data_IF_007887501928
#
_entry.id   IF_007887501928
#
_cell.length_a   1.000
_cell.length_b   1.000
_cell.length_c   1.000
_cell.angle_alpha   90.00
_cell.angle_beta   90.00
_cell.angle_gamma   90.00
#
_symmetry.space_group_name_H-M   'P 1'
#
loop_
_entity.id
_entity.type
_entity.pdbx_description
1 polymer ?
#
# COMPACT_ATOMS: atom_id res chain seq x y z
N UNK A 1 51.07 -28.33 -51.48
CA UNK A 1 49.82 -27.90 -50.62
C UNK A 1 50.02 -28.11 -49.58
N UNK A 2 51.02 -26.39 -49.57
CA UNK A 2 51.25 -25.37 -47.87
C UNK A 2 50.47 -24.12 -47.95
N UNK A 3 49.76 -23.75 -49.20
CA UNK A 3 49.32 -22.45 -48.99
C UNK A 3 47.63 -22.43 -49.22
N UNK A 4 46.81 -23.61 -49.05
CA UNK A 4 45.90 -23.41 -49.08
C UNK A 4 44.88 -23.37 -47.76
N UNK A 5 45.45 -23.27 -46.88
CA UNK A 5 45.19 -22.59 -45.47
C UNK A 5 45.13 -21.65 -44.72
N UNK A 6 46.40 -20.27 -45.50
CA UNK A 6 46.44 -19.41 -45.35
C UNK A 6 45.27 -18.26 -45.66
N UNK A 7 44.58 -18.95 -47.31
CA UNK A 7 43.99 -18.37 -48.07
C UNK A 7 42.41 -18.35 -47.26
N UNK A 8 42.00 -19.57 -46.77
CA UNK A 8 40.92 -19.87 -45.99
C UNK A 8 40.90 -19.15 -44.44
N UNK A 9 41.79 -19.16 -43.51
CA UNK A 9 42.05 -18.49 -42.51
C UNK A 9 41.04 -17.29 -41.88
N UNK A 10 40.69 -15.84 -43.06
CA UNK A 10 40.38 -15.40 -42.32
C UNK A 10 38.98 -15.97 -42.46
N UNK A 11 38.13 -16.39 -43.70
CA UNK A 11 36.65 -16.99 -43.56
C UNK A 11 36.60 -17.58 -42.29
N UNK A 12 37.55 -18.63 -41.89
CA UNK A 12 37.13 -19.86 -40.93
C UNK A 12 37.21 -18.38 -39.67
N UNK A 13 37.98 -17.40 -39.54
CA UNK A 13 37.94 -16.74 -38.29
C UNK A 13 36.38 -15.99 -38.44
N UNK A 14 36.27 -15.43 -39.57
CA UNK A 14 34.89 -14.38 -39.46
C UNK A 14 33.54 -15.41 -39.49
N UNK A 15 34.18 -16.96 -39.36
CA UNK A 15 33.22 -18.09 -39.21
C UNK A 15 32.53 -18.01 -37.51
N UNK A 16 34.06 -18.10 -36.78
CA UNK A 16 33.82 -18.30 -35.68
C UNK A 16 33.60 -17.09 -34.83
N UNK A 17 33.72 -16.05 -35.27
CA UNK A 17 33.16 -14.84 -34.85
C UNK A 17 31.51 -14.67 -34.87
N UNK A 18 31.17 -15.00 -35.98
CA UNK A 18 29.69 -15.23 -35.93
C UNK A 18 29.23 -16.23 -35.57
N UNK A 19 29.61 -17.54 -35.23
CA UNK A 19 28.96 -18.13 -34.31
C UNK A 19 28.87 -17.68 -32.89
N UNK A 20 29.78 -16.83 -32.46
CA UNK A 20 30.01 -17.04 -30.63
C UNK A 20 29.02 -16.00 -31.08
N UNK A 21 28.93 -14.61 -31.36
CA UNK A 21 28.03 -13.72 -31.47
C UNK A 21 26.72 -14.25 -31.63
N UNK A 22 26.64 -15.22 -32.28
CA UNK A 22 24.78 -15.60 -32.64
C UNK A 22 24.59 -16.74 -31.07
N UNK A 23 25.77 -17.28 -30.73
CA UNK A 23 25.44 -18.17 -29.19
C UNK A 23 25.47 -17.23 -28.01
N UNK A 24 25.59 -15.94 -28.14
CA UNK A 24 25.79 -14.45 -26.82
C UNK A 24 24.54 -13.93 -27.25
N UNK A 25 23.69 -13.60 -28.28
CA UNK A 25 22.51 -12.95 -28.53
C UNK A 25 21.50 -14.16 -28.20
N UNK A 26 22.08 -15.68 -27.70
CA UNK A 26 20.29 -16.78 -27.90
C UNK A 26 20.74 -16.44 -26.23
N UNK A 27 21.96 -16.48 -25.59
CA UNK A 27 21.94 -16.39 -24.17
C UNK A 27 21.17 -14.98 -23.64
N UNK A 28 21.27 -13.95 -24.18
CA UNK A 28 20.44 -13.07 -23.67
C UNK A 28 19.26 -12.75 -23.77
N UNK A 29 18.35 -13.79 -25.00
CA UNK A 29 17.37 -13.94 -25.19
C UNK A 29 17.09 -15.00 -23.92
N UNK A 30 17.36 -15.84 -23.72
CA UNK A 30 17.39 -16.99 -22.66
C UNK A 30 16.97 -16.59 -21.26
N UNK A 31 17.93 -15.18 -20.77
CA UNK A 31 18.46 -14.46 -20.26
C UNK A 31 16.72 -13.72 -19.56
N UNK A 32 16.53 -13.15 -20.35
CA UNK A 32 15.46 -12.37 -20.49
C UNK A 32 13.78 -13.10 -20.58
N UNK A 33 13.99 -14.54 -20.54
CA UNK A 33 12.17 -15.43 -20.40
C UNK A 33 12.42 -15.92 -18.83
N UNK A 34 13.37 -15.53 -18.21
CA UNK A 34 12.78 -16.08 -16.38
C UNK A 34 11.08 -15.74 -16.33
N UNK A 35 10.70 -17.09 -16.39
CA UNK A 35 9.03 -16.96 -15.53
C UNK A 35 8.94 -16.13 -14.46
N UNK A 36 8.39 -15.25 -14.69
CA UNK A 36 8.12 -14.21 -13.67
C UNK A 36 7.22 -14.93 -12.63
N UNK A 37 7.84 -15.64 -11.85
CA UNK A 37 6.96 -16.55 -10.85
C UNK A 37 6.11 -15.57 -9.94
N UNK A 38 4.95 -15.15 -10.78
CA UNK A 38 3.49 -14.51 -9.86
C UNK A 38 3.42 -15.35 -8.63
N UNK A 39 4.22 -15.35 -7.62
CA UNK A 39 3.35 -15.63 -6.12
C UNK A 39 2.04 -15.19 -5.93
N UNK A 40 0.97 -15.77 -6.79
CA UNK A 40 -0.15 -15.86 -6.44
C UNK A 40 -0.37 -15.39 -4.72
N UNK A 41 0.22 -14.36 -4.11
CA UNK A 41 -0.68 -14.53 -3.12
C UNK A 41 -2.06 -14.57 -3.15
N UNK A 42 -2.63 -15.70 -2.22
CA UNK A 42 -3.75 -16.00 -2.07
C UNK A 42 -4.52 -14.56 -1.59
N UNK A 43 -5.21 -13.91 -2.43
CA UNK A 43 -5.71 -12.14 -1.40
C UNK A 43 -6.78 -13.21 -0.43
N UNK A 44 -5.87 -12.88 0.64
CA UNK A 44 -7.01 -13.64 1.40
C UNK A 44 -8.60 -12.68 1.64
N UNK A 45 -9.57 -12.97 1.71
CA UNK A 45 -10.87 -12.24 1.15
C UNK A 45 -11.15 -11.33 2.66
N UNK A 46 -11.16 -10.40 2.54
CA UNK A 46 -11.56 -9.31 3.83
C UNK A 46 -12.81 -9.88 4.53
N UNK A 47 -12.48 -10.21 6.27
CA UNK A 47 -13.64 -10.49 7.08
C UNK A 47 -14.34 -9.44 7.08
N UNK A 48 -13.71 -8.67 7.45
CA UNK A 48 -14.32 -7.26 7.62
C UNK A 48 -14.11 -6.12 6.69
N UNK A 49 -15.20 -5.21 6.61
CA UNK A 49 -15.09 -3.86 5.81
C UNK A 49 -15.59 -2.94 6.40
N UNK A 50 -14.97 -1.98 6.41
CA UNK A 50 -14.98 -0.47 6.73
C UNK A 50 -14.94 0.66 5.62
N UNK A 51 -16.07 1.95 5.90
CA UNK A 51 -15.81 2.68 5.21
C UNK A 51 -15.61 4.01 5.89
N UNK A 52 -14.70 4.70 5.62
CA UNK A 52 -14.41 6.14 6.65
C UNK A 52 -14.54 7.29 5.35
N UNK A 53 -15.23 7.96 6.15
CA UNK A 53 -15.18 9.79 5.21
C UNK A 53 -14.53 10.59 6.00
N UNK A 54 -13.60 11.18 5.15
CA UNK A 54 -12.53 12.39 5.96
C UNK A 54 -12.61 14.02 4.84
N UNK A 55 -12.54 14.58 5.88
CA UNK A 55 -12.62 16.11 5.79
C UNK A 55 -12.67 17.27 6.47
N UNK A 56 -13.11 18.51 6.26
CA UNK A 56 -13.45 19.73 6.88
C UNK A 56 -14.46 19.74 7.57
N UNK A 57 -14.31 20.35 9.08
CA UNK A 57 -15.75 20.34 10.02
C UNK A 57 -15.40 21.74 10.14
N UNK A 58 -17.17 22.26 10.65
CA UNK A 58 -17.16 23.80 11.10
C UNK A 58 -16.22 24.51 12.18
N UNK A 59 -15.21 25.53 11.93
CA UNK A 59 -14.41 25.87 12.63
C UNK A 59 -12.71 25.32 12.37
N UNK A 60 -12.94 25.13 11.24
CA UNK A 60 -11.42 25.17 10.41
C UNK A 60 -10.51 23.56 11.01
N UNK A 61 -11.61 22.50 11.17
CA UNK A 61 -10.99 21.24 12.54
C UNK A 61 -11.15 20.32 10.92
N UNK A 62 -10.01 19.27 11.18
CA UNK A 62 -10.11 18.00 10.19
C UNK A 62 -11.20 17.24 11.27
N UNK A 63 -11.64 16.33 10.01
CA UNK A 63 -12.73 14.79 10.74
C UNK A 63 -12.41 13.88 9.81
N UNK A 64 -12.92 12.79 11.07
CA UNK A 64 -13.19 11.24 9.94
C UNK A 64 -14.44 11.32 10.60
N UNK A 65 -15.40 10.42 9.57
CA UNK A 65 -16.69 9.75 9.84
C UNK A 65 -17.03 8.48 9.19
N UNK A 66 -18.43 8.01 9.93
CA UNK A 66 -18.87 7.25 9.10
C UNK A 66 -19.72 7.54 7.88
N UNK A 67 -20.33 8.43 7.94
CA UNK A 67 -21.06 8.90 6.80
C UNK A 67 -20.78 10.36 6.17
N UNK A 68 -20.78 10.78 5.08
CA UNK A 68 -19.73 12.09 4.68
C UNK A 68 -20.80 13.07 4.86
N UNK A 69 -21.92 13.23 5.37
CA UNK A 69 -22.35 14.36 6.28
C UNK A 69 -22.66 14.44 7.92
N UNK A 70 -21.62 13.08 8.46
CA UNK A 70 -20.97 12.78 9.85
C UNK A 70 -19.77 12.48 10.11
N UNK A 71 -18.73 13.48 10.30
CA UNK A 71 -17.60 14.16 10.50
C UNK A 71 -17.59 14.40 11.78
N UNK A 72 -16.95 14.16 12.63
CA UNK A 72 -16.29 14.20 14.18
C UNK A 72 -14.88 14.52 14.13
N UNK A 73 -14.29 15.26 15.05
CA UNK A 73 -13.30 15.24 15.49
C UNK A 73 -13.00 15.82 17.07
N UNK A 74 -12.65 14.32 17.29
CA UNK A 74 -11.61 13.13 17.07
C UNK A 74 -12.86 12.63 15.94
N UNK A 75 -12.30 11.65 15.39
CA UNK A 75 -13.54 10.26 14.50
C UNK A 75 -13.70 8.98 15.28
N UNK A 76 -14.55 8.66 14.75
CA UNK A 76 -15.26 8.04 15.83
C UNK A 76 -13.98 6.13 15.84
N UNK A 77 -14.45 5.55 16.81
CA UNK A 77 -13.43 4.93 17.18
C UNK A 77 -13.87 3.28 16.24
N UNK A 78 -12.88 2.74 16.01
CA UNK A 78 -12.71 1.61 14.88
C UNK A 78 -12.14 -0.06 15.92
N UNK A 79 -13.10 -0.44 15.53
CA UNK A 79 -12.84 -2.28 16.47
C UNK A 79 -12.48 -3.14 15.21
N UNK A 80 -11.36 -4.27 15.70
CA UNK A 80 -11.33 -5.18 14.40
C UNK A 80 -10.75 -6.83 15.97
N UNK A 81 -10.70 -7.87 15.43
CA UNK A 81 -10.00 -8.66 15.73
C UNK A 81 -8.80 -9.32 15.08
N UNK A 82 -7.87 -9.35 15.83
CA UNK A 82 -6.16 -10.08 15.02
C UNK A 82 -6.63 -11.54 14.61
N UNK A 83 -8.10 -11.87 14.36
CA UNK A 83 -8.38 -13.14 13.25
C UNK A 83 -8.94 -12.40 12.16
N UNK A 84 -9.07 -11.18 11.74
CA UNK A 84 -9.35 -10.52 11.08
C UNK A 84 -8.78 -10.31 9.87
N UNK A 85 -9.49 -10.10 8.32
CA UNK A 85 -8.59 -9.87 7.13
C UNK A 85 -9.52 -8.67 6.74
N UNK A 86 -9.27 -6.88 7.37
CA UNK A 86 -9.61 -6.13 7.65
C UNK A 86 -9.35 -4.99 6.04
N UNK A 87 -10.75 -4.58 5.37
CA UNK A 87 -10.50 -3.37 4.41
C UNK A 87 -11.10 -2.37 5.12
N UNK A 88 -9.98 -1.52 4.96
CA UNK A 88 -10.54 -0.05 4.74
C UNK A 88 -10.49 0.69 3.70
N UNK A 89 -12.12 1.41 3.16
CA UNK A 89 -11.93 2.37 2.21
C UNK A 89 -11.83 3.63 3.23
N UNK A 90 -11.27 4.81 2.63
CA UNK A 90 -11.05 5.90 3.07
C UNK A 90 -11.88 6.80 1.77
N UNK A 91 -13.02 7.75 2.22
CA UNK A 91 -13.50 8.41 1.22
C UNK A 91 -13.21 10.22 1.71
N UNK A 92 -12.89 10.48 0.60
CA UNK A 92 -12.62 12.33 0.86
C UNK A 92 -13.56 12.90 0.47
N UNK A 93 -14.42 13.15 1.40
CA UNK A 93 -15.52 14.03 0.89
C UNK A 93 -15.37 15.68 1.55
N UNK A 94 -14.29 15.98 2.04
CA UNK A 94 -13.98 17.57 2.34
C UNK A 94 -13.18 18.26 0.50
N UNK A 95 -12.60 19.56 0.72
CA UNK A 95 -12.34 20.25 0.13
C UNK A 95 -10.60 20.31 -0.25
N UNK A 96 -10.13 20.10 0.85
CA UNK A 96 -8.34 19.60 1.11
C UNK A 96 -8.08 18.63 0.87
N UNK A 97 -6.48 18.43 0.85
CA UNK A 97 -5.79 16.91 0.65
C UNK A 97 -5.92 16.39 1.81
N UNK A 98 -6.21 15.23 2.15
CA UNK A 98 -6.16 14.32 4.11
C UNK A 98 -5.36 12.90 3.21
N UNK A 99 -5.19 11.99 4.19
CA UNK A 99 -4.63 10.95 4.14
C UNK A 99 -4.79 9.96 5.32
N UNK A 100 -4.78 8.30 5.51
CA UNK A 100 -5.06 7.66 6.49
C UNK A 100 -3.99 6.44 6.88
N UNK A 101 -3.64 6.95 7.84
CA UNK A 101 -2.72 5.76 8.25
C UNK A 101 -3.04 5.21 9.97
N UNK A 102 -3.16 3.81 10.21
CA UNK A 102 -3.17 3.65 11.45
C UNK A 102 -1.31 3.20 12.05
N UNK A 103 -1.66 4.21 13.34
CA UNK A 103 -0.44 4.22 13.95
C UNK A 103 -0.58 4.09 15.80
N UNK A 104 0.81 3.87 16.01
CA UNK A 104 1.02 3.60 17.73
C UNK A 104 0.72 5.20 18.41
N UNK A 105 0.33 6.18 17.72
CA UNK A 105 -0.04 7.41 18.59
C UNK A 105 -0.74 8.33 17.68
N UNK A 106 -1.58 8.98 18.14
CA UNK A 106 -2.40 10.10 17.14
C UNK A 106 -1.49 10.92 17.40
N UNK A 107 -0.45 11.45 16.29
CA UNK A 107 0.77 12.83 16.41
C UNK A 107 1.62 12.38 14.92
N UNK A 108 1.81 13.28 14.17
CA UNK A 108 2.14 13.12 12.73
C UNK A 108 3.49 12.18 12.98
N UNK A 109 3.82 11.80 11.89
CA UNK A 109 5.34 11.09 12.01
C UNK A 109 4.90 9.67 12.97
N UNK A 110 4.23 9.23 14.22
CA UNK A 110 3.86 8.00 14.81
C UNK A 110 4.30 6.66 13.88
N UNK A 111 4.42 5.71 14.31
CA UNK A 111 4.88 4.32 13.54
C UNK A 111 3.81 3.86 13.14
N UNK A 112 3.41 3.11 11.42
CA UNK A 112 2.49 2.84 10.87
C UNK A 112 2.38 1.31 11.74
N UNK A 113 1.30 0.97 11.62
CA UNK A 113 1.21 -0.39 12.24
C UNK A 113 0.24 -1.35 10.81
N UNK A 114 0.73 -2.36 11.02
CA UNK A 114 -0.02 -3.64 9.75
C UNK A 114 0.12 -2.74 8.17
N UNK A 115 1.05 -2.13 7.79
CA UNK A 115 1.01 -2.02 6.75
C UNK A 115 -0.04 -0.83 6.38
N UNK A 116 -0.69 0.10 6.69
CA UNK A 116 -2.76 0.10 6.97
C UNK A 116 -2.35 1.86 6.40
N UNK A 117 -2.10 1.70 5.51
CA UNK A 117 -1.64 3.45 4.82
C UNK A 117 -2.88 3.26 3.41
N UNK A 118 -3.29 4.74 3.02
CA UNK A 118 -3.83 4.88 2.15
C UNK A 118 -3.35 6.45 2.16
N UNK A 119 -2.33 6.81 1.04
CA UNK A 119 -2.30 8.13 0.66
C UNK A 119 -1.19 8.02 1.53
N UNK A 120 -0.36 9.53 1.30
CA UNK A 120 0.72 10.10 2.12
C UNK A 120 0.53 11.52 2.25
N UNK A 121 1.44 12.17 3.20
CA UNK A 121 1.93 12.98 3.13
C UNK A 121 2.70 13.53 1.74
N UNK A 122 3.00 13.07 1.16
CA UNK A 122 3.16 13.68 -0.29
C UNK A 122 2.65 12.96 -1.55
N UNK A 123 1.86 11.92 -1.42
CA UNK A 123 0.47 11.82 -2.01
C UNK A 123 -0.86 11.61 -1.69
N UNK A 124 -1.04 13.16 -1.02
CA UNK A 124 -2.47 12.38 -0.26
C UNK A 124 -3.60 12.24 -1.59
N UNK A 125 -5.20 11.84 -0.86
CA UNK A 125 -6.02 11.42 -1.58
C UNK A 125 -6.71 13.20 -2.00
N UNK A 126 -6.97 13.42 -2.82
CA UNK A 126 -7.38 14.50 -3.49
C UNK A 126 -8.87 14.44 -2.98
N UNK A 127 -9.43 16.32 -2.98
CA UNK A 127 -10.93 16.34 -2.68
C UNK A 127 -11.77 15.42 -3.93
N UNK A 128 -12.96 14.12 -3.34
CA UNK A 128 -13.41 13.80 -4.56
C UNK A 128 -13.05 12.18 -4.73
N UNK A 129 -11.61 11.90 -4.17
CA UNK A 129 -11.03 10.36 -4.26
C UNK A 129 -11.15 9.71 -2.83
N UNK A 130 -11.14 8.43 -3.63
CA UNK A 130 -11.27 7.53 -2.19
C UNK A 130 -10.04 6.11 -2.89
N UNK A 131 -9.90 5.60 -1.61
CA UNK A 131 -8.41 5.17 -1.42
C UNK A 131 -8.79 3.47 -0.63
N UNK A 132 -8.29 2.27 -0.98
CA UNK A 132 -8.39 1.37 0.22
C UNK A 132 -7.21 0.73 0.63
N UNK A 133 -7.44 0.04 1.37
CA UNK A 133 -6.46 -1.22 1.89
C UNK A 133 -6.87 -2.28 2.86
N UNK A 134 -5.84 -3.22 2.46
CA UNK A 134 -6.32 -4.77 2.91
C UNK A 134 -5.30 -5.07 3.64
N UNK A 135 -5.07 -5.77 5.07
CA UNK A 135 -4.39 -5.57 6.20
C UNK A 135 -4.78 -6.88 7.26
N UNK A 136 -4.31 -7.25 7.62
CA UNK A 136 -4.66 -7.88 9.16
C UNK A 136 -3.76 -7.66 10.18
N UNK A 137 -4.25 -7.19 11.17
CA UNK A 137 -3.77 -7.20 12.59
C UNK A 137 -3.22 -8.32 13.34
N UNK A 138 -1.79 -7.84 13.89
CA UNK A 138 -1.56 -9.41 14.16
C UNK A 138 -1.19 -9.05 15.90
N UNK A 139 -1.61 -7.85 16.33
CA UNK A 139 -1.10 -7.67 17.72
C UNK A 139 -2.82 -7.13 18.46
N UNK A 140 -3.26 -6.97 19.66
CA UNK A 140 -4.48 -7.09 20.49
C UNK A 140 -3.62 -5.21 21.56
N UNK A 141 -4.18 -4.43 21.11
CA UNK A 141 -3.86 -3.41 21.86
C UNK A 141 -5.59 -2.56 21.93
N UNK A 142 -5.36 -1.83 23.05
CA UNK A 142 -6.95 -0.83 22.74
C UNK A 142 -6.29 0.80 22.27
N UNK A 143 -5.13 1.28 22.07
CA UNK A 143 -4.45 2.39 22.41
C UNK A 143 -3.74 2.41 20.98
N UNK A 144 -3.80 1.84 19.76
CA UNK A 144 -3.93 2.24 18.33
C UNK A 144 -4.81 3.34 18.05
N UNK A 145 -4.26 4.14 16.99
CA UNK A 145 -5.07 5.14 16.75
C UNK A 145 -5.29 4.86 14.82
N UNK A 146 -5.52 6.09 14.53
CA UNK A 146 -6.01 6.71 12.89
C UNK A 146 -5.68 7.53 12.95
N UNK A 147 -4.87 7.81 12.04
CA UNK A 147 -4.49 9.63 11.75
C UNK A 147 -4.70 10.14 10.08
N UNK A 148 -4.75 11.11 9.74
CA UNK A 148 -4.43 11.78 8.67
C UNK A 148 -2.80 12.62 9.09
N UNK A 149 -1.77 11.90 8.65
CA UNK A 149 -0.04 12.47 8.47
C UNK A 149 -0.10 13.47 6.83
N UNK A 150 -1.24 14.11 6.98
CA UNK A 150 -0.87 15.52 5.87
C UNK A 150 -0.83 17.20 6.83
N UNK A 151 0.26 17.29 6.58
CA UNK A 151 0.07 18.99 6.93
C UNK A 151 0.09 18.78 8.68
N UNK A 152 -0.80 19.51 9.20
CA UNK A 152 -1.07 19.42 11.02
C UNK A 152 -2.68 19.10 10.85
N UNK A 153 -3.12 18.16 10.47
CA UNK A 153 -4.46 17.53 10.27
C UNK A 153 -4.14 16.75 11.33
N UNK A 154 -3.97 15.82 12.43
CA UNK A 154 -3.39 15.12 12.92
C UNK A 154 -3.86 16.39 14.64
N UNK A 155 -3.06 17.29 14.85
CA UNK A 155 -2.75 18.40 15.69
C UNK A 155 -4.43 19.03 15.16
N UNK A 156 -4.55 19.19 14.47
CA UNK A 156 -5.75 19.55 14.16
C UNK A 156 -7.47 18.96 14.46
N UNK A 157 -7.31 17.59 15.15
CA UNK A 157 -8.15 16.52 15.65
C UNK A 157 -8.48 15.74 14.32
N UNK A 158 -7.97 15.42 13.52
CA UNK A 158 -8.32 14.41 12.55
C UNK A 158 -7.07 13.19 12.66
N UNK A 159 -8.05 12.53 13.89
CA UNK A 159 -7.85 11.26 14.21
C UNK A 159 -9.12 10.53 15.25
N UNK A 160 -8.56 9.10 15.32
CA UNK A 160 -9.84 8.18 16.09
C UNK A 160 -8.81 7.25 16.79
N UNK A 161 -9.43 6.50 17.50
CA UNK A 161 -8.94 5.35 18.01
C UNK A 161 -9.26 3.97 17.62
N UNK A 162 -8.30 3.06 17.58
CA UNK A 162 -8.86 1.63 16.94
C UNK A 162 -8.28 1.21 18.01
N UNK A 163 -9.37 -0.03 18.51
CA UNK A 163 -9.24 -1.42 19.09
C UNK A 163 -8.99 -2.87 18.34
N UNK A 164 -7.90 -3.32 18.67
CA UNK A 164 -7.63 -4.83 18.06
C UNK A 164 -8.22 -5.28 19.44
N UNK A 165 -8.76 -6.71 19.32
CA UNK A 165 -8.59 -7.56 20.30
C UNK A 165 -8.71 -8.98 19.51
N UNK A 166 -7.54 -9.51 20.45
CA UNK A 166 -7.73 -11.24 20.47
C UNK A 166 -8.88 -11.95 20.73
N UNK A 167 -9.63 -11.43 20.84
CA UNK A 167 -11.18 -12.57 21.03
C UNK A 167 -12.23 -12.72 19.53
N UNK A 168 -12.31 -13.65 19.17
CA UNK A 168 -12.97 -13.51 18.26
C UNK A 168 -14.47 -13.12 18.68
N UNK A 169 -15.35 -12.29 19.01
CA UNK A 169 -16.45 -12.10 19.19
C UNK A 169 -17.05 -11.50 18.23
N UNK A 170 -18.61 -11.13 18.62
CA UNK A 170 -19.46 -10.06 17.33
C UNK A 170 -18.70 -8.73 17.61
N UNK A 171 -18.37 -7.98 16.62
CA UNK A 171 -18.23 -6.70 16.60
C UNK A 171 -18.54 -5.69 17.61
N UNK A 172 -18.28 -4.99 18.43
CA UNK A 172 -18.97 -3.99 19.63
C UNK A 172 -19.68 -3.29 18.86
N UNK A 173 -21.05 -3.35 19.66
CA UNK A 173 -22.32 -2.15 19.32
C UNK A 173 -22.14 -0.68 18.97
#
# INVERSE_FOLDING_TARGET
MKNTLKEYLPLILIGIFAIAFFLGAISMLIFNLQPVLVTSSKSKTPTSTIILYEGEISNGKFAFGTAPNNLTSPGPTIGFSTSDTVNITVINVGKLPHAFAITTMPVAGATVLFDAVIGSAAKPLQPGQEGSVVFAPNNAAFDYWYISPVGNDTEDGMYGAVIVSSVTGPAFP
#
